data_IF_423187544338
#
_entry.id   IF_423187544338
#
_cell.length_a   1.000
_cell.length_b   1.000
_cell.length_c   1.000
_cell.angle_alpha   90.00
_cell.angle_beta   90.00
_cell.angle_gamma   90.00
#
_symmetry.space_group_name_H-M   'P 1'
#
loop_
_entity.id
_entity.type
_entity.pdbx_description
1 polymer ?
#
# COMPACT_ATOMS: atom_id res chain seq x y z
N UNK A 1 -9.99 61.02 18.18
CA UNK A 1 -10.15 59.55 18.24
C UNK A 1 -9.21 58.44 17.72
N UNK A 2 -7.97 58.70 17.37
CA UNK A 2 -7.17 57.39 16.57
C UNK A 2 -6.05 57.61 17.78
N UNK A 3 -6.26 57.59 19.57
CA UNK A 3 -4.98 57.03 19.65
C UNK A 3 -4.72 55.41 19.88
N UNK A 4 -5.40 54.71 19.60
CA UNK A 4 -5.26 52.93 20.06
C UNK A 4 -5.01 52.29 18.37
N UNK A 5 -5.08 52.54 17.71
CA UNK A 5 -4.99 51.91 15.89
C UNK A 5 -3.52 51.11 15.92
N UNK A 6 -2.51 51.64 16.62
CA UNK A 6 -1.48 50.69 17.05
C UNK A 6 -1.75 49.96 17.39
N UNK A 7 -2.52 49.72 19.02
CA UNK A 7 -2.66 48.30 19.56
C UNK A 7 -3.28 47.73 19.16
N UNK A 8 -4.52 48.27 18.28
CA UNK A 8 -5.09 47.03 17.71
C UNK A 8 -4.79 46.36 16.50
N UNK A 9 -3.43 47.03 15.63
CA UNK A 9 -2.89 46.41 14.54
C UNK A 9 -1.76 45.29 15.13
N UNK A 10 -1.39 45.70 16.53
CA UNK A 10 -0.46 45.11 17.01
C UNK A 10 -1.00 43.36 17.47
N UNK A 11 -2.33 43.84 18.32
CA UNK A 11 -3.16 42.64 18.69
C UNK A 11 -4.04 41.61 17.51
N UNK A 12 -4.13 42.54 16.33
CA UNK A 12 -4.40 41.92 15.36
C UNK A 12 -3.66 40.44 14.46
N UNK A 13 -2.55 41.34 14.23
CA UNK A 13 -1.38 40.60 14.24
C UNK A 13 -0.47 39.21 14.58
N UNK A 14 -0.75 39.56 16.54
CA UNK A 14 -0.34 38.26 17.63
C UNK A 14 -1.80 37.20 17.29
N UNK A 15 -2.73 37.70 17.24
CA UNK A 15 -4.08 36.89 16.83
C UNK A 15 -3.89 36.01 15.55
N UNK A 16 -3.42 36.60 14.19
CA UNK A 16 -3.09 35.74 13.20
C UNK A 16 -1.47 34.78 13.34
N UNK A 17 -0.44 35.41 14.13
CA UNK A 17 0.03 34.24 14.33
C UNK A 17 0.23 33.23 15.21
N UNK A 18 -0.65 33.28 16.06
CA UNK A 18 -1.06 32.34 16.53
C UNK A 18 -2.02 31.23 16.13
N UNK A 19 -3.10 31.49 15.04
CA UNK A 19 -3.54 30.52 13.92
C UNK A 19 -2.71 29.81 13.19
N UNK A 20 -1.65 30.16 12.82
CA UNK A 20 -0.60 29.63 12.09
C UNK A 20 0.37 28.48 12.62
N UNK A 21 0.46 28.46 14.09
CA UNK A 21 0.76 27.42 15.14
C UNK A 21 0.05 26.28 14.97
N UNK A 22 -1.67 25.85 14.42
CA UNK A 22 -2.37 24.90 14.17
C UNK A 22 -2.14 23.90 13.16
N UNK A 23 -0.80 24.09 12.11
CA UNK A 23 -0.73 23.36 11.20
C UNK A 23 -0.47 22.44 12.02
N UNK A 24 -0.97 21.00 12.54
CA UNK A 24 -0.93 20.02 13.23
C UNK A 24 -0.09 18.86 11.92
N UNK A 25 1.31 18.84 11.79
CA UNK A 25 1.76 17.76 11.09
C UNK A 25 1.07 16.74 11.81
N UNK A 26 0.43 16.18 10.71
CA UNK A 26 -0.39 15.00 10.77
C UNK A 26 1.14 13.92 10.75
N UNK A 27 1.52 13.18 12.27
CA UNK A 27 2.36 12.38 12.11
C UNK A 27 1.70 10.83 11.41
N UNK A 28 2.16 10.38 10.32
CA UNK A 28 1.77 9.05 10.22
C UNK A 28 2.04 7.88 10.93
N UNK A 29 0.55 7.45 10.92
CA UNK A 29 0.43 6.59 11.82
C UNK A 29 0.15 5.13 11.28
N UNK A 30 0.48 4.39 11.68
CA UNK A 30 0.05 2.53 10.97
C UNK A 30 -0.50 2.52 10.53
N UNK A 31 -1.01 1.78 9.66
CA UNK A 31 -2.66 1.98 9.09
C UNK A 31 -2.69 1.33 7.79
N UNK A 32 -3.69 1.43 7.27
CA UNK A 32 -3.75 1.08 5.73
C UNK A 32 -4.71 2.19 5.18
N UNK A 33 -5.11 3.59 5.90
CA UNK A 33 -5.63 4.88 4.97
C UNK A 33 -4.68 5.13 4.60
N UNK A 34 -5.16 6.05 3.37
CA UNK A 34 -4.49 7.04 2.35
C UNK A 34 -3.23 8.08 3.34
N UNK A 35 -2.18 7.89 3.84
CA UNK A 35 -1.22 8.94 4.20
C UNK A 35 -0.94 8.06 5.21
N UNK A 36 -1.06 6.68 5.65
CA UNK A 36 -0.46 6.42 6.79
C UNK A 36 0.62 5.63 6.31
N UNK A 37 1.94 5.43 7.15
CA UNK A 37 2.95 4.21 7.19
C UNK A 37 2.12 2.69 6.73
N UNK A 38 2.82 2.49 5.36
CA UNK A 38 2.33 1.01 5.58
C UNK A 38 2.93 0.07 6.43
N UNK A 39 2.06 -0.61 7.09
CA UNK A 39 2.62 -1.82 8.38
C UNK A 39 3.65 -2.84 7.71
N UNK A 40 4.58 -3.02 8.54
CA UNK A 40 5.55 -4.00 8.19
C UNK A 40 5.30 -5.37 8.21
N UNK A 41 5.69 -6.00 6.88
CA UNK A 41 4.80 -7.37 6.57
C UNK A 41 5.97 -8.35 6.17
N UNK A 42 6.19 -9.46 6.21
CA UNK A 42 7.33 -10.52 5.56
C UNK A 42 6.66 -11.65 4.79
N UNK A 43 6.83 -11.29 3.49
CA UNK A 43 6.08 -12.17 2.85
C UNK A 43 7.09 -13.84 2.13
N UNK A 44 6.93 -14.66 3.02
CA UNK A 44 7.76 -15.57 2.59
C UNK A 44 7.50 -16.96 1.53
N UNK A 45 7.79 -16.67 0.39
CA UNK A 45 7.84 -17.55 -0.63
C UNK A 45 8.87 -18.56 -0.27
N UNK A 46 8.07 -19.66 -1.05
CA UNK A 46 9.19 -20.90 -1.19
C UNK A 46 10.92 -20.85 -1.55
N UNK A 47 10.99 -19.71 -2.31
CA UNK A 47 12.37 -19.72 -2.50
C UNK A 47 13.20 -18.24 -2.42
N UNK A 48 11.79 -17.23 -1.57
CA UNK A 48 12.66 -15.61 -1.54
C UNK A 48 11.48 -15.29 -0.37
N UNK A 49 11.82 -14.65 0.79
CA UNK A 49 11.56 -13.58 1.04
C UNK A 49 11.66 -12.58 0.88
N UNK A 50 10.12 -11.59 0.62
CA UNK A 50 9.96 -10.41 0.46
C UNK A 50 9.82 -9.35 1.51
N UNK A 51 10.65 -8.55 2.53
CA UNK A 51 10.26 -7.96 2.96
C UNK A 51 10.01 -6.07 2.06
N UNK A 52 8.89 -6.10 2.67
CA UNK A 52 8.71 -4.52 2.26
C UNK A 52 9.67 -3.56 2.17
N UNK A 53 10.31 -3.87 3.10
CA UNK A 53 11.60 -2.61 3.25
C UNK A 53 12.26 -2.12 2.19
N UNK A 54 12.68 -3.72 1.42
CA UNK A 54 13.19 -3.73 0.44
C UNK A 54 13.19 -3.51 -0.73
N UNK A 55 11.68 -2.92 -1.12
CA UNK A 55 10.72 -2.45 -1.79
C UNK A 55 10.80 -0.68 -1.36
N UNK A 56 11.56 -0.03 -0.68
CA UNK A 56 11.91 1.67 -0.68
C UNK A 56 11.74 2.28 -1.81
N UNK A 57 11.25 2.99 -2.01
CA UNK A 57 11.28 4.10 -2.93
C UNK A 57 10.86 3.76 -4.30
N UNK A 58 9.89 2.77 -4.25
CA UNK A 58 9.28 2.33 -5.24
C UNK A 58 7.24 2.40 -5.08
N UNK A 59 6.71 2.21 -6.34
CA UNK A 59 5.30 1.96 -5.59
C UNK A 59 5.60 0.86 -5.45
N UNK A 60 4.21 0.14 -4.39
CA UNK A 60 4.10 -1.32 -4.23
C UNK A 60 2.83 -1.71 -4.31
N UNK A 61 2.35 -2.24 -5.47
CA UNK A 61 1.06 -2.71 -5.58
C UNK A 61 0.92 -3.94 -4.96
N UNK A 62 -0.04 -3.97 -3.81
CA UNK A 62 -0.48 -5.44 -3.08
C UNK A 62 -1.42 -5.72 -3.69
N UNK A 63 -1.98 -6.81 -4.17
CA UNK A 63 -2.83 -8.08 -4.85
C UNK A 63 -2.84 -8.97 -4.14
N UNK A 64 -4.32 -9.47 -3.67
CA UNK A 64 -4.82 -10.62 -2.94
C UNK A 64 -6.07 -11.33 -4.16
N UNK A 65 -5.85 -12.41 -4.42
CA UNK A 65 -6.55 -12.91 -5.55
C UNK A 65 -6.60 -14.77 -4.96
N UNK A 66 -7.40 -14.93 -5.79
CA UNK A 66 -7.51 -16.21 -5.61
C UNK A 66 -8.63 -17.13 -6.97
N UNK A 67 -7.92 -18.53 -6.99
CA UNK A 67 -8.35 -19.07 -8.37
C UNK A 67 -9.82 -19.15 -8.73
N UNK A 68 -10.50 -19.50 -7.60
CA UNK A 68 -12.35 -19.89 -7.73
C UNK A 68 -12.54 -18.29 -7.57
N UNK A 69 -12.12 -17.41 -7.32
CA UNK A 69 -12.65 -16.21 -7.56
C UNK A 69 -12.64 -15.39 -8.53
N UNK A 70 -13.45 -15.21 -9.85
CA UNK A 70 -13.32 -15.04 -11.06
C UNK A 70 -13.31 -13.84 -11.39
N UNK A 71 -13.12 -13.07 -10.45
CA UNK A 71 -13.61 -11.00 -10.18
C UNK A 71 -11.90 -10.87 -10.06
N UNK A 72 -11.18 -11.09 -8.66
CA UNK A 72 -10.30 -10.82 -8.23
C UNK A 72 -8.94 -11.57 -8.96
N UNK A 73 -9.52 -12.76 -9.80
CA UNK A 73 -8.03 -13.90 -10.49
C UNK A 73 -8.21 -12.81 -12.03
N UNK A 74 -9.45 -12.13 -12.37
CA UNK A 74 -9.20 -11.71 -13.73
C UNK A 74 -8.63 -10.19 -13.53
N UNK A 75 -8.66 -9.67 -12.37
CA UNK A 75 -8.12 -8.31 -11.71
C UNK A 75 -6.56 -8.22 -12.17
N UNK A 76 -6.17 -8.95 -11.14
CA UNK A 76 -4.85 -9.75 -10.82
C UNK A 76 -3.90 -10.12 -12.27
N UNK A 77 -4.43 -11.07 -13.11
CA UNK A 77 -3.80 -10.56 -14.61
C UNK A 77 -4.02 -9.57 -15.22
N UNK A 78 -5.26 -8.99 -15.31
CA UNK A 78 -4.78 -7.81 -16.29
C UNK A 78 -4.14 -6.78 -15.87
N UNK A 79 -3.37 -6.51 -14.24
CA UNK A 79 -2.57 -5.30 -13.50
C UNK A 79 -1.04 -6.28 -13.68
N UNK A 80 -1.02 -7.65 -13.44
CA UNK A 80 0.35 -7.72 -13.54
C UNK A 80 0.65 -7.41 -15.57
N UNK A 81 -0.20 -7.70 -16.37
CA UNK A 81 0.02 -7.26 -17.68
C UNK A 81 0.34 -5.75 -17.54
N UNK A 82 -0.36 -4.98 -16.88
CA UNK A 82 -0.27 -3.21 -17.11
C UNK A 82 1.23 -2.77 -16.37
N UNK A 83 1.59 -3.69 -15.53
CA UNK A 83 2.67 -3.18 -14.43
C UNK A 83 4.05 -3.59 -15.30
N UNK A 84 3.80 -4.68 -16.09
CA UNK A 84 5.03 -5.57 -16.66
C UNK A 84 5.85 -4.55 -17.69
N UNK A 85 5.16 -3.70 -17.70
CA UNK A 85 4.88 -1.74 -18.96
C UNK A 85 5.97 -0.72 -18.00
N UNK A 86 5.86 -0.94 -17.14
CA UNK A 86 6.25 0.52 -16.14
C UNK A 86 7.09 0.19 -14.95
N UNK A 87 8.21 0.67 -15.45
CA UNK A 87 9.69 0.30 -14.41
C UNK A 87 9.75 1.08 -13.07
N UNK A 88 8.57 1.97 -12.49
CA UNK A 88 8.59 2.32 -11.41
C UNK A 88 7.42 1.46 -10.32
N UNK A 89 6.36 0.83 -10.34
CA UNK A 89 5.81 -0.06 -9.85
C UNK A 89 5.96 -1.26 -9.62
N UNK A 90 6.16 -1.86 -8.68
CA UNK A 90 6.78 -3.22 -8.35
C UNK A 90 5.05 -3.87 -7.82
N UNK A 91 4.88 -4.91 -8.36
CA UNK A 91 3.59 -6.03 -8.25
C UNK A 91 3.89 -6.70 -6.92
N UNK A 92 3.40 -7.05 -5.83
CA UNK A 92 3.12 -8.35 -4.83
C UNK A 92 2.13 -8.96 -5.32
N UNK A 93 1.94 -10.29 -5.78
CA UNK A 93 0.55 -10.78 -5.83
C UNK A 93 0.62 -12.12 -4.97
N UNK A 94 -0.39 -11.75 -4.51
CA UNK A 94 -0.89 -13.23 -2.98
C UNK A 94 -1.59 -14.04 -3.19
N UNK A 95 -1.99 -15.39 -3.93
CA UNK A 95 -2.64 -15.92 -4.13
C UNK A 95 -3.24 -16.61 -2.57
N UNK A 96 -4.68 -17.07 -2.34
CA UNK A 96 -5.39 -17.38 -0.94
C UNK A 96 -5.78 -18.79 -1.54
N UNK A 97 -5.54 -19.45 -2.58
CA UNK A 97 -5.68 -20.63 -3.16
C UNK A 97 -5.67 -21.76 -2.28
N UNK A 98 -6.00 -23.06 -1.45
CA UNK A 98 -5.68 -23.42 -0.86
C UNK A 98 -4.62 -24.84 -1.12
N UNK A 99 -4.70 -25.11 -3.00
CA UNK A 99 -3.80 -25.88 -3.07
C UNK A 99 -2.92 -25.42 -4.56
N UNK A 100 -1.47 -25.68 -3.91
CA UNK A 100 -0.31 -25.25 -4.70
C UNK A 100 -0.89 -25.53 -6.21
N UNK A 101 -1.25 -26.74 -6.56
CA UNK A 101 -1.49 -27.02 -7.61
C UNK A 101 -2.45 -26.40 -8.87
N UNK A 102 -3.32 -25.69 -8.00
CA UNK A 102 -4.43 -25.09 -8.96
C UNK A 102 -3.67 -23.43 -8.77
N UNK A 103 -2.86 -22.64 -7.62
CA UNK A 103 -2.05 -21.72 -8.04
C UNK A 103 -1.77 -21.93 -9.11
N UNK A 104 -0.36 -23.22 -9.26
CA UNK A 104 0.42 -22.97 -10.48
C UNK A 104 -0.24 -22.89 -11.86
N UNK A 105 -1.27 -23.85 -11.95
CA UNK A 105 -1.95 -24.06 -13.18
C UNK A 105 -2.11 -22.39 -13.75
N UNK A 106 -3.18 -21.69 -12.56
CA UNK A 106 -3.99 -20.60 -13.06
C UNK A 106 -3.06 -19.88 -12.97
N UNK A 107 -1.89 -19.68 -12.39
CA UNK A 107 -0.69 -18.61 -13.44
C UNK A 107 -0.23 -18.75 -14.53
N UNK A 108 -0.05 -20.23 -15.06
CA UNK A 108 0.62 -20.84 -16.32
C UNK A 108 -0.58 -20.52 -17.05
N UNK A 109 -1.77 -20.84 -17.14
CA UNK A 109 -2.96 -20.84 -17.90
C UNK A 109 -3.46 -18.70 -18.37
N UNK A 110 -3.11 -18.20 -17.23
CA UNK A 110 -3.28 -16.75 -17.31
C UNK A 110 -2.02 -15.77 -17.73
N UNK A 111 -0.85 -16.39 -17.92
CA UNK A 111 0.44 -16.03 -18.34
C UNK A 111 0.34 -14.71 -17.30
N UNK A 112 0.14 -15.03 -15.84
CA UNK A 112 0.94 -14.42 -14.64
C UNK A 112 2.41 -14.75 -14.56
N UNK A 113 3.61 -13.35 -15.24
CA UNK A 113 4.87 -13.94 -15.17
C UNK A 113 5.26 -12.95 -14.50
N UNK A 114 4.87 -12.46 -13.41
CA UNK A 114 5.14 -11.24 -12.10
C UNK A 114 6.03 -12.15 -11.79
N UNK A 115 7.61 -11.38 -10.89
CA UNK A 115 8.38 -12.06 -10.27
C UNK A 115 8.06 -12.27 -8.62
N UNK A 116 6.94 -11.40 -8.33
CA UNK A 116 6.51 -11.43 -6.55
C UNK A 116 4.98 -12.15 -7.01
N UNK A 117 4.92 -13.25 -7.93
CA UNK A 117 3.86 -14.39 -7.35
C UNK A 117 3.60 -15.22 -6.26
N UNK A 118 3.16 -14.56 -5.30
CA UNK A 118 2.98 -15.70 -3.95
C UNK A 118 2.03 -16.70 -3.70
N UNK A 119 2.32 -17.91 -3.26
CA UNK A 119 1.10 -18.56 -2.99
C UNK A 119 1.24 -18.91 -1.27
N UNK A 120 -0.56 -18.14 -0.55
CA UNK A 120 -0.70 -18.10 0.76
C UNK A 120 0.03 -18.64 1.71
N UNK A 121 0.21 -20.05 1.37
CA UNK A 121 0.66 -20.74 2.81
C UNK A 121 1.77 -20.26 3.83
N UNK A 122 2.34 -19.09 3.03
CA UNK A 122 3.85 -18.94 3.74
C UNK A 122 3.51 -16.93 4.15
N UNK A 123 2.18 -17.08 3.82
CA UNK A 123 2.09 -14.83 4.16
C UNK A 123 1.88 -15.08 5.94
N UNK A 124 2.75 -14.44 6.72
CA UNK A 124 2.37 -14.34 8.19
C UNK A 124 2.01 -12.75 7.52
N UNK A 125 0.82 -12.23 7.73
CA UNK A 125 0.36 -10.82 7.90
C UNK A 125 0.17 -10.61 9.36
N UNK A 126 0.89 -9.64 9.86
CA UNK A 126 0.39 -9.25 11.60
C UNK A 126 -0.88 -9.18 11.33
N UNK A 127 -1.73 -9.55 12.79
CA UNK A 127 -3.47 -9.35 12.88
C UNK A 127 -4.19 -7.71 12.17
N UNK A 128 -3.49 -7.16 11.72
CA UNK A 128 -4.54 -5.76 11.42
C UNK A 128 -4.48 -5.68 10.03
N UNK A 129 -4.49 -7.08 9.40
CA UNK A 129 -4.43 -6.92 7.62
C UNK A 129 -6.01 -7.97 8.04
N UNK A 130 -6.96 -7.33 7.60
CA UNK A 130 -8.17 -7.71 6.91
C UNK A 130 -8.26 -8.02 5.76
N UNK A 131 -8.76 -9.32 4.84
CA UNK A 131 -8.17 -9.27 3.93
C UNK A 131 -9.29 -9.38 3.01
N UNK A 132 -10.30 -7.69 3.22
CA UNK A 132 -11.49 -7.67 2.60
C UNK A 132 -11.27 -6.81 1.50
N UNK A 133 -10.32 -6.05 1.05
CA UNK A 133 -9.69 -5.33 -0.05
C UNK A 133 -8.72 -6.13 -0.78
N UNK A 134 -9.47 -6.54 -1.66
CA UNK A 134 -8.52 -7.55 -3.28
C UNK A 134 -7.46 -6.83 -3.51
N UNK A 135 -7.06 -5.17 -3.44
CA UNK A 135 -6.33 -4.64 -3.82
C UNK A 135 -6.31 -3.53 -3.75
N UNK A 136 -4.83 -3.12 -2.98
CA UNK A 136 -3.82 -1.79 -2.50
C UNK A 136 -2.88 -1.86 -2.84
N UNK A 137 -2.96 -0.34 -3.17
CA UNK A 137 -1.66 0.15 -3.73
C UNK A 137 -1.12 1.22 -2.42
N UNK A 138 0.04 0.66 -2.01
CA UNK A 138 1.04 1.12 -1.46
C UNK A 138 2.34 2.07 -1.84
N UNK A 139 2.17 3.78 -1.64
CA UNK A 139 3.25 3.94 -1.79
C UNK A 139 4.44 4.11 -0.60
N UNK A 140 5.42 3.19 -0.64
CA UNK A 140 6.28 2.73 0.21
C UNK A 140 7.68 4.41 0.17
N UNK A 141 7.14 5.56 1.31
CA UNK A 141 7.75 6.14 1.35
C UNK A 141 8.89 5.90 2.40
N UNK A 142 10.06 6.73 2.31
CA UNK A 142 11.38 6.30 3.41
C UNK A 142 11.51 7.84 4.11
#
# INVERSE_FOLDING_TARGET
MIKNVKGIFVALVTISFMFLSFVGKDTPTEGLTIGDKAPEFKICGEKQLIDLKDLKGKYVLLSFWASYDANSRMQNASLCHAINKTNNVEMVSVSFDTYKSIFNETIKKDRIYSVNCLWNRTVKIRKSFKPIDYIKVLKIIC
#
